data_IF_555787034668
#
_entry.id   IF_555787034668
#
_cell.length_a   1.000
_cell.length_b   1.000
_cell.length_c   1.000
_cell.angle_alpha   90.00
_cell.angle_beta   90.00
_cell.angle_gamma   90.00
#
_symmetry.space_group_name_H-M   'P 1'
#
loop_
_entity.id
_entity.type
_entity.pdbx_description
1 polymer ?
#
# COMPACT_ATOMS: atom_id res chain seq x y z
N UNK A 1 -26.27 30.63 5.46
CA UNK A 1 -26.37 29.45 4.83
C UNK A 1 -25.91 29.18 3.44
N UNK A 2 -25.21 29.89 2.57
CA UNK A 2 -24.29 30.54 1.81
C UNK A 2 -22.89 29.43 1.57
N UNK A 3 -22.57 29.46 2.86
CA UNK A 3 -20.65 28.98 1.97
C UNK A 3 -20.69 27.84 1.91
N UNK A 4 -21.52 27.00 2.88
CA UNK A 4 -21.39 25.03 2.90
C UNK A 4 -21.77 24.79 1.57
N UNK A 5 -22.28 25.29 0.26
CA UNK A 5 -22.64 24.89 -0.38
C UNK A 5 -21.48 25.08 -1.60
N UNK A 6 -20.79 25.69 -1.81
CA UNK A 6 -19.74 26.13 -2.32
C UNK A 6 -18.54 24.56 -2.44
N UNK A 7 -19.13 24.09 -1.36
CA UNK A 7 -17.61 22.80 -1.17
C UNK A 7 -17.59 21.86 -2.01
N UNK A 8 -18.71 21.56 -2.72
CA UNK A 8 -19.40 20.29 -3.53
C UNK A 8 -19.30 20.47 -4.96
N UNK A 9 -18.84 19.52 -5.94
CA UNK A 9 -19.01 20.18 -7.12
C UNK A 9 -19.53 18.71 -7.54
N UNK A 10 -19.86 18.65 -9.35
CA UNK A 10 -20.13 17.86 -10.56
C UNK A 10 -19.05 17.26 -11.20
N UNK A 11 -18.36 16.04 -11.10
CA UNK A 11 -17.29 15.60 -11.85
C UNK A 11 -17.41 14.36 -11.81
N UNK A 12 -17.26 14.09 -13.35
CA UNK A 12 -17.68 13.13 -14.14
C UNK A 12 -19.34 12.12 -13.80
N UNK A 13 -20.12 12.86 -13.61
CA UNK A 13 -21.49 12.34 -13.37
C UNK A 13 -21.70 12.52 -11.71
N UNK A 14 -20.36 12.29 -10.90
CA UNK A 14 -20.79 12.25 -9.34
C UNK A 14 -20.30 13.27 -8.61
N UNK A 15 -21.48 13.99 -7.73
CA UNK A 15 -20.65 14.77 -6.81
C UNK A 15 -19.76 14.76 -5.58
N UNK A 16 -18.81 15.60 -5.95
CA UNK A 16 -17.21 15.17 -5.40
C UNK A 16 -17.46 16.75 -4.48
N UNK A 17 -16.72 16.69 -3.64
CA UNK A 17 -16.19 17.69 -2.57
C UNK A 17 -14.42 18.09 -2.77
N UNK A 18 -14.50 19.33 -3.20
CA UNK A 18 -12.98 19.47 -3.19
C UNK A 18 -12.27 19.27 -2.13
N UNK A 19 -12.06 19.14 -0.75
CA UNK A 19 -11.52 18.46 0.20
C UNK A 19 -11.12 17.19 0.29
N UNK A 20 -11.94 15.98 -0.47
CA UNK A 20 -11.70 14.80 -0.80
C UNK A 20 -10.61 14.55 -2.44
N UNK A 21 -10.80 15.41 -3.36
CA UNK A 21 -9.81 15.37 -3.93
C UNK A 21 -8.29 15.54 -4.45
N UNK A 22 -8.08 16.90 -3.28
CA UNK A 22 -7.34 18.02 -2.72
C UNK A 22 -6.40 16.31 -1.84
N UNK A 23 -7.40 15.89 -0.94
CA UNK A 23 -6.80 14.66 -0.61
C UNK A 23 -6.29 13.38 -1.07
N UNK A 24 -7.28 13.33 -1.70
CA UNK A 24 -6.20 11.83 -3.19
C UNK A 24 -5.58 12.50 -4.20
N UNK A 25 -4.98 13.69 -4.17
CA UNK A 25 -4.25 14.16 -4.96
C UNK A 25 -2.84 14.00 -4.24
N UNK A 26 -3.01 14.90 -2.83
CA UNK A 26 -1.54 14.54 -1.99
C UNK A 26 -1.97 12.99 -1.45
N UNK A 27 -2.91 12.22 -1.91
CA UNK A 27 -2.47 10.50 -1.51
C UNK A 27 -1.49 10.16 -2.94
N UNK A 28 -2.06 10.66 -4.00
CA UNK A 28 -1.11 10.07 -5.19
C UNK A 28 0.55 10.86 -5.29
N UNK A 29 0.61 12.01 -4.87
CA UNK A 29 2.19 12.28 -4.78
C UNK A 29 2.90 11.69 -3.52
N UNK A 30 2.37 11.32 -2.51
CA UNK A 30 3.12 10.61 -1.57
C UNK A 30 3.10 9.07 -2.12
N UNK A 31 2.80 8.74 -3.15
CA UNK A 31 2.89 7.63 -3.15
C UNK A 31 4.51 6.89 -4.31
N UNK A 32 4.69 8.66 -4.96
CA UNK A 32 5.54 8.43 -5.57
C UNK A 32 7.22 8.53 -5.31
N UNK A 33 6.81 9.57 -4.20
CA UNK A 33 8.08 9.81 -3.57
C UNK A 33 8.18 8.41 -2.18
N UNK A 34 7.80 7.84 -1.85
CA UNK A 34 8.32 6.71 -1.18
C UNK A 34 8.44 4.98 -1.61
N UNK A 35 8.87 4.96 -3.02
CA UNK A 35 9.50 3.50 -3.30
C UNK A 35 10.50 3.35 -3.39
N UNK A 36 11.73 3.91 -3.02
CA UNK A 36 12.78 3.10 -3.09
C UNK A 36 13.53 3.38 -1.89
N UNK A 37 13.08 4.86 -0.96
CA UNK A 37 13.36 5.47 0.19
C UNK A 37 13.65 4.79 1.73
N UNK A 38 13.27 3.94 1.96
CA UNK A 38 12.83 2.60 3.71
C UNK A 38 13.88 2.46 3.96
N UNK A 39 14.66 2.02 3.70
CA UNK A 39 15.98 0.92 4.46
C UNK A 39 16.97 1.80 5.07
N UNK A 40 17.60 3.20 4.04
CA UNK A 40 18.67 3.97 4.49
C UNK A 40 18.35 5.22 5.14
N UNK A 41 17.20 5.90 5.07
CA UNK A 41 16.51 7.04 5.82
C UNK A 41 16.23 6.51 7.41
N UNK A 42 15.54 5.20 7.56
CA UNK A 42 15.11 4.90 8.87
C UNK A 42 15.78 5.01 10.23
N UNK A 43 17.40 5.57 10.03
CA UNK A 43 18.03 5.45 10.92
C UNK A 43 18.73 7.13 11.23
N UNK A 44 18.16 8.25 9.78
CA UNK A 44 18.58 9.35 9.88
C UNK A 44 17.73 9.81 11.12
N UNK A 45 18.44 11.23 11.95
CA UNK A 45 17.77 12.11 12.88
C UNK A 45 16.41 12.63 12.35
N UNK A 46 16.81 13.36 10.96
CA UNK A 46 15.67 13.95 9.83
C UNK A 46 14.42 13.09 9.90
N UNK A 47 14.57 12.27 9.28
CA UNK A 47 13.60 11.36 9.41
C UNK A 47 12.74 10.56 10.58
N UNK A 48 13.61 10.48 11.66
CA UNK A 48 13.14 10.43 13.22
C UNK A 48 12.06 11.74 13.68
N UNK A 49 12.91 12.88 13.29
CA UNK A 49 11.60 13.62 13.20
C UNK A 49 10.77 14.31 12.44
N UNK A 50 10.15 13.14 11.17
CA UNK A 50 9.22 13.32 10.56
C UNK A 50 8.47 12.61 10.82
N UNK A 51 9.11 10.95 11.85
CA UNK A 51 7.75 10.40 12.58
C UNK A 51 7.87 10.93 13.32
N UNK A 52 7.91 11.74 14.61
CA UNK A 52 7.65 12.42 15.80
C UNK A 52 6.85 13.73 14.88
N UNK A 53 6.94 14.30 14.11
CA UNK A 53 6.13 15.21 13.60
C UNK A 53 4.75 15.02 12.74
N UNK A 54 4.96 13.66 12.50
CA UNK A 54 3.67 13.33 12.04
C UNK A 54 2.75 12.42 12.75
N UNK A 55 3.04 12.07 14.12
CA UNK A 55 2.70 11.23 15.11
C UNK A 55 2.27 12.39 15.94
N UNK A 56 2.42 13.56 16.07
CA UNK A 56 2.06 14.83 16.72
C UNK A 56 1.16 15.59 16.27
N UNK A 57 1.06 15.79 14.69
CA UNK A 57 0.26 16.01 13.76
C UNK A 57 -1.21 15.45 13.95
N UNK A 58 -0.83 14.27 13.57
CA UNK A 58 -2.16 13.15 13.91
C UNK A 58 -3.20 13.00 15.32
N UNK A 59 -2.07 13.51 16.52
CA UNK A 59 -2.70 13.19 17.80
C UNK A 59 -3.46 14.34 17.90
N UNK A 60 -3.12 15.32 17.75
CA UNK A 60 -3.66 17.05 17.57
C UNK A 60 -5.28 17.01 16.74
N UNK A 61 -5.00 16.23 15.37
CA UNK A 61 -5.93 15.87 14.58
C UNK A 61 -6.98 14.89 15.71
N UNK A 62 -6.69 14.07 16.32
CA UNK A 62 -7.34 12.87 16.45
C UNK A 62 -7.99 14.16 18.09
N UNK A 63 -7.81 14.43 19.10
CA UNK A 63 -8.43 15.09 19.93
C UNK A 63 -9.16 16.36 19.34
N UNK A 64 -8.75 17.14 18.20
CA UNK A 64 -10.11 17.88 18.01
C UNK A 64 -10.77 17.22 17.38
N UNK A 65 -10.95 16.34 16.67
CA UNK A 65 -12.10 14.92 16.41
C UNK A 65 -13.34 14.95 17.73
N UNK A 66 -12.23 14.68 18.73
CA UNK A 66 -12.96 14.02 20.16
C UNK A 66 -13.88 15.28 20.63
N UNK A 67 -12.81 16.08 20.97
CA UNK A 67 -13.71 17.73 21.09
C UNK A 67 -15.07 18.07 19.96
N UNK A 68 -15.03 17.75 18.93
CA UNK A 68 -16.24 17.90 17.60
C UNK A 68 -17.19 17.05 18.53
N UNK A 69 -17.00 15.61 18.36
CA UNK A 69 -17.55 14.82 18.86
C UNK A 69 -18.68 14.91 19.97
N UNK A 70 -17.81 15.88 20.91
CA UNK A 70 -17.84 15.55 22.64
C UNK A 70 -19.23 17.13 22.20
N UNK A 71 -19.28 17.87 21.51
CA UNK A 71 -20.11 19.42 21.58
C UNK A 71 -21.15 18.52 20.88
N UNK A 72 -21.14 17.59 19.67
CA UNK A 72 -22.62 17.02 18.57
C UNK A 72 -23.33 15.93 19.63
N UNK A 73 -22.61 15.66 20.54
CA UNK A 73 -23.31 14.57 21.39
C UNK A 73 -23.96 15.06 22.27
N UNK A 74 -23.37 16.69 23.33
CA UNK A 74 -23.55 17.35 24.45
C UNK A 74 -25.26 18.37 23.84
N UNK A 75 -24.90 18.52 22.03
CA UNK A 75 -26.28 19.24 21.36
C UNK A 75 -27.18 18.34 21.18
N UNK A 76 -26.98 16.66 20.72
CA UNK A 76 -27.86 15.93 20.72
C UNK A 76 -28.74 15.72 21.90
N UNK A 77 -28.08 15.80 22.85
CA UNK A 77 -28.85 15.63 24.12
C UNK A 77 -29.70 16.43 24.61
N UNK A 78 -29.47 17.71 24.09
CA UNK A 78 -30.80 19.11 24.26
C UNK A 78 -31.87 18.54 23.48
N UNK A 79 -31.76 17.88 21.99
CA UNK A 79 -32.64 18.40 21.22
C UNK A 79 -34.25 18.07 21.35
N UNK A 80 -34.59 17.12 22.24
CA UNK A 80 -36.05 16.85 22.22
C UNK A 80 -36.19 15.34 21.24
N UNK A 81 -37.41 15.78 21.07
CA UNK A 81 -38.29 14.98 20.13
C UNK A 81 -38.42 15.32 18.68
N UNK A 82 -36.76 16.25 18.19
CA UNK A 82 -36.77 16.58 16.74
C UNK A 82 -36.37 15.74 16.03
N UNK A 83 -37.07 15.15 15.48
CA UNK A 83 -36.22 14.09 14.13
C UNK A 83 -35.42 14.14 13.53
N UNK A 84 -35.34 15.15 12.83
CA UNK A 84 -34.81 16.25 11.53
C UNK A 84 -33.07 16.17 12.43
N UNK A 85 -33.22 17.24 13.29
CA UNK A 85 -32.46 17.32 13.88
C UNK A 85 -31.74 16.05 14.67
N UNK A 86 -31.99 15.15 15.45
CA UNK A 86 -31.78 14.21 15.44
C UNK A 86 -31.03 13.07 14.37
N UNK A 87 -31.66 13.45 13.48
CA UNK A 87 -31.12 12.28 11.95
C UNK A 87 -29.91 12.89 11.57
N UNK A 88 -29.93 14.37 11.86
CA UNK A 88 -28.60 15.16 11.14
C UNK A 88 -27.25 15.11 11.91
N UNK A 89 -27.65 15.04 13.09
CA UNK A 89 -26.84 14.83 14.05
C UNK A 89 -26.37 13.60 14.26
N UNK A 90 -27.18 12.22 14.02
CA UNK A 90 -26.26 10.81 14.23
C UNK A 90 -25.47 10.91 13.06
N UNK A 91 -25.69 11.51 11.73
CA UNK A 91 -24.94 11.09 10.46
C UNK A 91 -23.58 11.92 10.81
N UNK A 92 -23.82 12.95 11.51
CA UNK A 92 -22.44 13.62 11.89
C UNK A 92 -21.72 12.84 13.02
N UNK A 93 -22.16 12.22 14.01
CA UNK A 93 -21.39 11.73 14.67
C UNK A 93 -20.83 10.15 14.14
N UNK A 94 -21.93 9.66 13.26
CA UNK A 94 -20.80 8.79 12.40
C UNK A 94 -19.71 8.51 11.17
N UNK A 95 -20.20 9.65 11.14
CA UNK A 95 -18.86 10.37 10.16
C UNK A 95 -17.78 10.86 10.81
N UNK A 96 -17.93 11.30 11.97
CA UNK A 96 -16.73 11.66 12.39
C UNK A 96 -15.89 10.52 13.53
N UNK A 97 -17.06 9.76 14.11
CA UNK A 97 -16.53 7.91 14.40
C UNK A 97 -15.60 7.69 13.24
N UNK A 98 -15.93 7.55 11.51
CA UNK A 98 -15.22 6.74 10.84
C UNK A 98 -13.87 7.45 10.74
N UNK A 99 -14.20 9.24 10.78
CA UNK A 99 -12.65 9.68 10.44
C UNK A 99 -11.57 9.55 12.04
N UNK A 100 -12.58 9.58 13.17
CA UNK A 100 -11.82 9.24 14.52
C UNK A 100 -10.60 7.91 14.49
N UNK A 101 -11.12 7.16 13.84
CA UNK A 101 -10.78 5.30 13.48
C UNK A 101 -10.07 5.61 12.68
N UNK A 102 -10.09 6.13 11.28
CA UNK A 102 -9.14 6.15 10.49
C UNK A 102 -7.56 7.29 10.91
N UNK A 103 -8.05 8.03 11.46
CA UNK A 103 -6.79 8.58 12.45
C UNK A 103 -5.76 8.06 13.13
N UNK A 104 -6.66 7.40 13.99
CA UNK A 104 -6.08 5.83 14.93
C UNK A 104 -4.78 4.90 13.96
N UNK A 105 -5.40 4.56 13.31
CA UNK A 105 -5.23 3.63 12.51
C UNK A 105 -3.57 4.53 11.25
N UNK A 106 -3.90 5.58 11.01
CA UNK A 106 -2.23 6.60 10.75
C UNK A 106 -1.22 6.61 11.79
N UNK A 107 -1.95 7.11 13.31
CA UNK A 107 -1.37 7.13 14.17
C UNK A 107 -0.22 5.53 14.58
N UNK A 108 -0.95 4.95 14.47
CA UNK A 108 -0.84 3.34 14.54
C UNK A 108 0.32 2.69 13.82
N UNK A 109 0.29 3.33 12.24
CA UNK A 109 1.45 3.28 11.06
C UNK A 109 2.44 3.98 11.61
N UNK A 110 2.36 5.32 12.19
CA UNK A 110 3.36 5.71 12.57
C UNK A 110 4.35 5.64 13.89
N UNK A 111 3.69 5.12 14.20
CA UNK A 111 4.35 4.48 15.78
C UNK A 111 5.28 3.24 15.80
N UNK A 112 4.67 2.74 14.55
CA UNK A 112 5.30 1.69 14.30
C UNK A 112 6.65 1.65 13.21
N UNK A 113 6.55 2.80 12.53
CA UNK A 113 7.84 3.01 11.52
C UNK A 113 8.53 4.14 12.62
N UNK A 114 8.36 4.10 14.04
CA UNK A 114 9.21 5.03 15.41
C UNK A 114 9.67 3.75 15.40
N UNK A 115 9.37 2.52 15.61
CA UNK A 115 9.61 1.50 16.51
C UNK A 115 10.87 1.07 16.19
N UNK A 116 10.55 1.05 14.71
CA UNK A 116 11.61 0.61 13.21
C UNK A 116 12.72 0.90 13.30
N UNK A 117 12.45 2.81 13.74
CA UNK A 117 13.66 3.64 13.58
C UNK A 117 14.82 3.56 14.80
N UNK A 118 13.54 2.87 15.84
CA UNK A 118 14.86 2.78 16.88
C UNK A 118 15.37 1.77 16.86
N UNK A 119 15.50 0.83 15.97
CA UNK A 119 15.35 -0.62 16.04
C UNK A 119 14.68 -1.50 17.52
N UNK A 120 13.79 -1.15 18.13
CA UNK A 120 12.96 -2.04 18.42
C UNK A 120 12.15 -2.80 18.26
N UNK A 121 11.78 -2.96 16.82
CA UNK A 121 11.43 -4.20 16.17
C UNK A 121 12.21 -4.43 14.91
N UNK A 122 11.90 -5.44 14.28
CA UNK A 122 12.72 -5.56 12.93
C UNK A 122 11.81 -5.04 12.20
N UNK A 123 12.40 -4.25 10.49
CA UNK A 123 11.40 -4.12 10.16
C UNK A 123 11.00 -5.71 9.08
N UNK A 124 9.66 -5.76 9.78
CA UNK A 124 9.07 -7.02 8.77
C UNK A 124 8.85 -6.50 7.46
N UNK A 125 9.09 -5.25 7.23
CA UNK A 125 9.01 -5.17 5.45
C UNK A 125 9.68 -6.71 4.68
N UNK A 126 8.67 -6.60 3.45
CA UNK A 126 9.27 -7.96 3.01
C UNK A 126 10.63 -7.54 2.06
N UNK A 127 11.66 -8.53 2.40
CA UNK A 127 12.74 -8.66 1.72
C UNK A 127 12.66 -8.38 0.61
N UNK A 128 12.10 -7.95 -0.38
CA UNK A 128 11.90 -7.73 -1.71
C UNK A 128 13.48 -8.40 -2.27
N UNK A 129 14.07 -7.47 -1.75
CA UNK A 129 15.15 -7.50 -2.68
C UNK A 129 15.68 -9.17 -2.67
N UNK A 130 15.78 -9.46 -1.18
CA UNK A 130 16.31 -11.00 -1.43
C UNK A 130 16.03 -12.06 -1.92
N UNK A 131 14.49 -11.86 -2.49
CA UNK A 131 13.22 -12.22 -2.70
C UNK A 131 13.68 -12.38 -4.19
N UNK A 132 13.67 -11.33 -4.66
CA UNK A 132 14.36 -11.50 -6.24
C UNK A 132 16.05 -11.83 -6.45
N UNK A 133 16.68 -11.98 -5.50
CA UNK A 133 17.51 -12.93 -5.64
C UNK A 133 17.62 -14.36 -5.65
N UNK A 134 16.49 -15.18 -5.34
CA UNK A 134 16.58 -16.45 -5.90
C UNK A 134 16.25 -16.50 -7.25
N UNK A 135 17.31 -17.68 -7.62
CA UNK A 135 17.38 -17.70 -9.10
C UNK A 135 16.08 -18.24 -9.60
N UNK A 136 15.93 -18.01 -10.90
CA UNK A 136 14.81 -18.39 -11.60
C UNK A 136 14.51 -19.91 -11.83
N UNK A 137 15.82 -20.26 -12.29
CA UNK A 137 15.79 -21.81 -12.37
C UNK A 137 15.36 -22.71 -11.18
N UNK A 138 15.87 -21.89 -9.80
CA UNK A 138 15.36 -22.94 -8.68
C UNK A 138 13.91 -23.21 -8.66
N UNK A 139 13.63 -22.00 -9.49
CA UNK A 139 11.43 -21.95 -9.67
C UNK A 139 11.01 -23.05 -10.53
N UNK A 140 11.96 -23.30 -11.55
CA UNK A 140 11.73 -24.15 -12.53
C UNK A 140 11.67 -25.82 -12.32
N UNK A 141 10.77 -26.26 -12.82
CA UNK A 141 10.49 -27.88 -12.51
C UNK A 141 11.57 -28.47 -13.53
N UNK A 142 11.92 -28.51 -14.68
CA UNK A 142 12.19 -29.04 -15.73
C UNK A 142 13.97 -28.31 -16.39
N UNK A 143 15.08 -29.04 -16.46
CA UNK A 143 16.10 -28.07 -17.15
C UNK A 143 15.74 -27.51 -18.65
N UNK A 144 16.98 -26.86 -18.35
CA UNK A 144 16.75 -25.87 -19.89
C UNK A 144 16.86 -26.77 -20.74
N UNK A 145 16.25 -26.30 -22.21
CA UNK A 145 16.36 -27.22 -23.51
C UNK A 145 17.66 -26.78 -24.13
N UNK A 146 18.13 -25.04 -24.17
CA UNK A 146 19.12 -24.91 -24.17
C UNK A 146 19.84 -23.80 -23.81
N UNK A 147 21.40 -24.02 -23.47
CA UNK A 147 22.11 -23.75 -22.92
C UNK A 147 22.73 -22.62 -23.61
N UNK A 148 22.69 -20.78 -23.44
CA UNK A 148 23.60 -20.30 -24.35
C UNK A 148 24.43 -19.45 -23.16
N UNK A 149 25.04 -18.61 -23.84
CA UNK A 149 26.48 -18.22 -22.59
C UNK A 149 25.74 -16.65 -22.23
N UNK A 150 24.83 -16.72 -20.79
CA UNK A 150 24.13 -15.32 -20.11
C UNK A 150 22.63 -15.96 -20.68
N UNK A 151 22.02 -17.15 -20.94
CA UNK A 151 20.87 -17.33 -21.18
C UNK A 151 20.28 -18.42 -21.23
N UNK A 152 19.48 -19.03 -20.65
CA UNK A 152 18.64 -20.31 -20.54
C UNK A 152 17.35 -20.35 -21.27
N UNK A 153 17.30 -21.49 -21.91
CA UNK A 153 15.85 -21.33 -22.85
C UNK A 153 14.81 -22.66 -21.66
N UNK A 154 14.11 -22.73 -21.85
CA UNK A 154 12.98 -23.52 -20.99
C UNK A 154 11.89 -23.63 -21.38
N UNK A 155 11.12 -24.92 -21.49
CA UNK A 155 9.28 -24.75 -21.95
C UNK A 155 9.26 -23.77 -20.88
N UNK A 156 7.94 -23.22 -21.42
CA UNK A 156 7.08 -22.30 -20.60
C UNK A 156 6.44 -22.98 -19.36
N UNK A 157 6.55 -22.75 -18.10
CA UNK A 157 5.80 -23.38 -17.46
C UNK A 157 4.27 -22.22 -17.22
N UNK A 158 4.07 -21.82 -17.70
CA UNK A 158 2.92 -20.96 -17.99
C UNK A 158 2.01 -21.30 -18.84
N UNK A 159 2.35 -22.17 -19.72
CA UNK A 159 0.96 -21.92 -20.81
C UNK A 159 1.54 -23.56 -21.44
N UNK A 160 0.55 -24.33 -21.76
CA UNK A 160 0.87 -25.80 -22.27
C UNK A 160 1.80 -25.49 -23.76
N UNK A 161 2.88 -25.62 -23.88
CA UNK A 161 4.01 -25.28 -24.92
C UNK A 161 4.03 -26.40 -26.27
N UNK A 162 3.64 -26.74 -26.96
CA UNK A 162 3.71 -27.95 -27.90
C UNK A 162 4.86 -28.16 -28.27
N UNK A 163 5.47 -27.22 -29.20
CA UNK A 163 6.74 -27.56 -29.30
C UNK A 163 7.88 -26.29 -29.33
N UNK A 164 8.95 -26.48 -28.68
CA UNK A 164 10.10 -24.94 -28.65
C UNK A 164 10.56 -24.92 -27.41
N UNK A 165 11.17 -23.73 -26.95
CA UNK A 165 11.96 -23.60 -26.15
C UNK A 165 11.40 -21.79 -25.75
N UNK A 166 10.25 -21.24 -25.51
CA UNK A 166 9.58 -19.92 -25.66
C UNK A 166 10.39 -19.22 -24.28
N UNK A 167 10.61 -19.64 -23.13
CA UNK A 167 10.43 -19.07 -21.73
C UNK A 167 12.32 -18.97 -21.94
N UNK A 168 12.86 -17.67 -22.07
CA UNK A 168 14.52 -17.22 -22.00
C UNK A 168 14.53 -16.52 -20.29
N UNK A 169 15.49 -17.50 -19.46
CA UNK A 169 16.08 -16.74 -18.49
C UNK A 169 17.48 -15.99 -18.71
N UNK A 170 17.32 -14.77 -18.49
CA UNK A 170 18.39 -13.92 -17.92
C UNK A 170 19.16 -14.11 -17.17
N UNK A 171 20.61 -14.77 -17.17
CA UNK A 171 21.03 -14.90 -15.80
C UNK A 171 21.61 -13.41 -15.18
N UNK A 172 22.35 -12.74 -15.85
CA UNK A 172 22.91 -11.65 -15.22
C UNK A 172 22.22 -10.80 -14.61
N UNK A 173 21.27 -10.74 -15.07
CA UNK A 173 19.80 -9.66 -14.03
C UNK A 173 18.70 -10.61 -13.52
N UNK A 174 18.81 -11.59 -13.86
CA UNK A 174 17.88 -12.62 -13.05
C UNK A 174 16.43 -12.51 -13.24
N UNK A 175 16.12 -12.10 -14.44
CA UNK A 175 15.01 -11.97 -15.57
C UNK A 175 14.60 -13.08 -16.49
N UNK A 176 13.19 -13.13 -16.36
CA UNK A 176 12.83 -13.81 -17.31
C UNK A 176 11.80 -13.05 -18.47
N UNK A 177 11.37 -14.01 -19.18
CA UNK A 177 10.52 -13.44 -20.48
C UNK A 177 9.91 -14.80 -21.09
N UNK A 178 8.85 -14.73 -21.65
CA UNK A 178 8.30 -15.54 -22.35
C UNK A 178 7.76 -15.17 -23.37
N UNK A 179 8.29 -15.47 -24.94
CA UNK A 179 8.37 -14.90 -25.92
C UNK A 179 7.10 -15.10 -26.99
N UNK A 180 6.69 -16.14 -26.00
CA UNK A 180 4.84 -16.87 -26.47
C UNK A 180 3.64 -15.92 -26.15
N UNK A 181 4.02 -16.12 -24.58
CA UNK A 181 3.01 -15.32 -23.64
C UNK A 181 2.72 -13.69 -23.94
N UNK A 182 4.34 -13.38 -24.13
CA UNK A 182 4.34 -12.09 -24.65
C UNK A 182 4.32 -11.50 -22.46
N UNK A 183 4.83 -11.92 -21.98
CA UNK A 183 4.88 -11.38 -20.19
C UNK A 183 6.39 -11.61 -19.89
N UNK A 184 6.83 -11.33 -18.81
CA UNK A 184 8.29 -11.85 -17.73
C UNK A 184 7.94 -10.79 -16.41
N UNK A 185 9.15 -11.11 -15.86
CA UNK A 185 9.48 -10.44 -14.68
C UNK A 185 10.57 -10.96 -13.92
N UNK A 186 10.80 -10.74 -12.95
CA UNK A 186 11.34 -11.16 -11.63
C UNK A 186 11.27 -12.53 -10.79
N UNK A 187 11.84 -13.09 -10.56
CA UNK A 187 11.81 -14.50 -9.41
C UNK A 187 10.11 -14.26 -8.30
N UNK A 188 10.02 -13.15 -8.83
CA UNK A 188 8.47 -12.97 -7.47
C UNK A 188 7.18 -12.68 -8.76
N UNK A 189 7.87 -12.29 -9.80
CA UNK A 189 6.40 -12.44 -10.29
C UNK A 189 6.36 -14.00 -10.92
N UNK A 190 7.20 -14.67 -10.98
CA UNK A 190 7.49 -15.94 -11.76
C UNK A 190 6.73 -16.83 -10.95
N UNK A 191 6.93 -16.54 -9.11
CA UNK A 191 6.59 -17.81 -8.35
C UNK A 191 4.72 -16.88 -8.20
N UNK A 192 4.34 -15.62 -8.28
CA UNK A 192 2.82 -15.42 -8.57
C UNK A 192 2.22 -16.20 -9.20
N UNK A 193 3.00 -16.31 -10.37
CA UNK A 193 2.08 -16.81 -11.92
C UNK A 193 2.15 -18.45 -11.40
N UNK A 194 3.26 -19.05 -11.18
CA UNK A 194 3.27 -20.45 -10.89
C UNK A 194 2.46 -21.33 -10.00
N UNK A 195 2.36 -20.36 -8.95
CA UNK A 195 1.68 -20.63 -7.34
C UNK A 195 0.09 -20.03 -7.57
N UNK A 196 -0.50 -18.99 -8.42
CA UNK A 196 -1.50 -17.91 -7.95
C UNK A 196 -1.47 -17.26 -6.49
N UNK A 197 0.35 -17.20 -6.25
CA UNK A 197 0.62 -16.47 -5.25
C UNK A 197 0.44 -14.84 -4.82
N UNK A 198 -0.33 -14.23 -3.90
CA UNK A 198 -0.40 -12.80 -3.25
C UNK A 198 1.34 -12.27 -3.62
N UNK A 199 1.52 -10.78 -3.62
CA UNK A 199 3.07 -10.68 -3.61
C UNK A 199 3.64 -10.54 -2.41
N UNK A 200 2.83 -10.75 -1.34
CA UNK A 200 3.27 -10.77 -0.02
C UNK A 200 3.59 -12.58 0.42
N UNK A 201 2.53 -13.66 0.15
CA UNK A 201 3.52 -14.58 -0.20
C UNK A 201 4.58 -14.99 -0.85
N UNK A 202 4.46 -14.56 -2.22
CA UNK A 202 5.78 -14.68 -2.94
C UNK A 202 6.79 -14.68 -1.81
N UNK A 203 6.83 -12.89 -1.45
CA UNK A 203 8.31 -12.98 -0.98
C UNK A 203 8.17 -13.81 0.22
N UNK A 204 7.56 -14.10 1.23
CA UNK A 204 7.58 -14.75 2.26
C UNK A 204 8.23 -16.48 2.01
N UNK A 205 7.91 -16.76 0.70
CA UNK A 205 8.22 -17.89 0.72
C UNK A 205 9.50 -17.99 0.27
N UNK A 206 10.02 -17.29 -0.70
CA UNK A 206 11.34 -16.88 -1.43
C UNK A 206 12.41 -16.52 -0.52
N UNK A 207 11.82 -15.88 0.60
CA UNK A 207 12.66 -15.31 1.23
C UNK A 207 13.51 -16.41 2.73
N UNK A 208 13.04 -17.72 2.11
CA UNK A 208 12.84 -18.87 3.85
C UNK A 208 14.54 -19.77 3.02
#
# INVERSE_FOLDING_TARGET
>A
MDEYMEAYYLKDGKVRNHYDDIELENKKKNREVFKNWRTELLNTSTYRKIINDKIREYTEELIDEEDYLDGVFRKRTTLGNNKESIFWNDWQIERSKMRWENIKKIIYRWQMKKKVSLGQIEDKSLNIDGAKETLICELMDSPPVIKSNGREFYKCPLHDEVKGSSFCWFKKDNKWWCFSCNIGGDSIDLYQKLHNASFKEAILTLNQ
#
